data_IF_054693209625
#
_entry.id   IF_054693209625
#
_cell.length_a   1.000
_cell.length_b   1.000
_cell.length_c   1.000
_cell.angle_alpha   90.00
_cell.angle_beta   90.00
_cell.angle_gamma   90.00
#
_symmetry.space_group_name_H-M   'P 1'
#
loop_
_entity.id
_entity.type
_entity.pdbx_description
1 polymer ?
#
# COMPACT_ATOMS: atom_id res chain seq x y z
N UNK A 1 50.37 16.94 2.39
CA UNK A 1 49.46 16.67 2.16
C UNK A 1 48.85 18.31 3.31
N UNK A 2 48.03 19.02 2.39
CA UNK A 2 47.27 19.75 2.86
C UNK A 2 45.96 19.33 3.25
N UNK A 3 45.10 19.28 4.20
CA UNK A 3 44.22 18.79 4.73
C UNK A 3 43.46 19.72 4.60
N UNK A 4 42.31 19.56 3.80
CA UNK A 4 40.98 20.28 3.29
C UNK A 4 39.95 20.45 4.41
N UNK A 5 40.27 21.74 5.40
CA UNK A 5 39.77 22.50 5.86
C UNK A 5 38.22 22.88 5.64
N UNK A 6 37.24 21.96 5.36
CA UNK A 6 35.95 22.17 5.06
C UNK A 6 35.30 23.06 6.16
N UNK A 7 34.78 24.43 5.95
CA UNK A 7 34.54 24.90 6.96
C UNK A 7 33.40 24.28 7.66
N UNK A 8 33.60 24.38 9.10
CA UNK A 8 32.71 23.48 10.06
C UNK A 8 31.35 23.82 9.89
N UNK A 9 31.08 25.61 9.48
CA UNK A 9 29.35 25.87 9.79
C UNK A 9 29.29 25.74 8.48
N UNK A 10 29.56 25.91 7.58
CA UNK A 10 28.74 25.09 6.02
C UNK A 10 28.39 23.39 6.02
N UNK A 11 29.05 22.63 7.04
CA UNK A 11 28.84 21.06 7.19
C UNK A 11 27.25 21.33 8.67
N UNK A 12 27.78 22.43 9.45
CA UNK A 12 26.62 22.21 9.78
C UNK A 12 25.30 23.29 9.50
N UNK A 13 25.74 24.03 8.22
CA UNK A 13 24.74 24.57 7.75
C UNK A 13 23.72 23.86 7.03
N UNK A 14 24.68 22.50 6.26
CA UNK A 14 24.28 21.58 5.16
C UNK A 14 23.35 20.46 5.98
N UNK A 15 23.86 19.92 7.24
CA UNK A 15 23.56 18.95 7.77
C UNK A 15 21.66 19.81 8.31
N UNK A 16 22.02 21.12 9.17
CA UNK A 16 20.63 21.53 9.31
C UNK A 16 19.41 22.29 8.75
N UNK A 17 19.64 22.16 7.26
CA UNK A 17 18.97 22.32 6.06
C UNK A 17 18.15 20.43 5.76
N UNK A 18 19.83 19.53 5.46
CA UNK A 18 18.91 18.36 5.40
C UNK A 18 18.05 17.71 6.67
N UNK A 19 18.08 18.08 7.66
CA UNK A 19 17.43 17.86 8.84
C UNK A 19 15.33 18.69 9.11
N UNK A 20 15.72 19.97 8.60
CA UNK A 20 14.42 21.04 8.02
C UNK A 20 13.94 20.64 7.15
N UNK A 21 14.62 19.58 5.72
CA UNK A 21 13.91 19.03 4.71
C UNK A 21 13.36 18.02 4.96
N UNK A 22 13.82 17.14 5.83
CA UNK A 22 13.00 15.93 6.15
C UNK A 22 11.64 16.11 7.21
N UNK A 23 11.32 17.31 7.71
CA UNK A 23 10.10 17.78 8.05
C UNK A 23 9.14 18.18 7.27
N UNK A 24 9.40 18.33 6.14
CA UNK A 24 8.26 18.20 4.89
C UNK A 24 7.63 17.36 4.94
N UNK A 25 6.31 17.08 5.93
CA UNK A 25 5.90 16.44 5.78
C UNK A 25 4.54 16.58 4.79
N UNK A 26 5.16 16.15 3.23
CA UNK A 26 4.61 16.17 2.39
C UNK A 26 2.92 15.24 2.46
N UNK A 27 1.66 15.95 3.20
CA UNK A 27 0.05 15.20 3.28
C UNK A 27 0.25 14.84 1.75
N UNK A 28 0.44 13.57 1.54
CA UNK A 28 0.30 12.95 0.41
C UNK A 28 -1.28 12.50 0.56
N UNK A 29 -2.78 12.86 0.15
CA UNK A 29 -3.89 13.09 0.06
C UNK A 29 -4.25 11.42 -0.06
N UNK A 30 -5.10 11.26 1.17
CA UNK A 30 -5.54 9.99 1.68
C UNK A 30 -6.04 9.35 0.31
N UNK A 31 -5.10 8.27 -0.58
CA UNK A 31 -6.04 7.76 -1.94
C UNK A 31 -7.15 7.62 -1.15
N UNK A 32 -8.30 8.13 -2.41
CA UNK A 32 -9.76 7.89 -1.95
C UNK A 32 -10.06 6.46 -2.03
N UNK A 33 -11.03 6.20 -1.34
CA UNK A 33 -10.79 4.22 -1.23
C UNK A 33 -11.37 3.64 -2.29
N UNK A 34 -10.50 2.67 -3.19
CA UNK A 34 -10.99 2.14 -4.44
C UNK A 34 -12.21 1.64 -4.83
N UNK A 35 -12.99 1.63 -5.08
CA UNK A 35 -13.98 0.45 -5.36
C UNK A 35 -13.90 -0.81 -6.60
N UNK A 36 -14.00 -1.85 -5.66
CA UNK A 36 -13.06 -2.88 -6.72
C UNK A 36 -14.37 -3.95 -6.82
N UNK A 37 -14.88 -3.93 -7.40
CA UNK A 37 -15.47 -5.15 -8.27
C UNK A 37 -14.33 -6.84 -8.47
N UNK A 38 -15.00 -7.85 -7.58
CA UNK A 38 -14.62 -9.03 -7.51
C UNK A 38 -15.73 -10.21 -8.09
N UNK A 39 -15.73 -10.78 -9.25
CA UNK A 39 -16.09 -11.94 -9.35
C UNK A 39 -15.33 -13.08 -9.22
N UNK A 40 -16.46 -13.93 -8.14
CA UNK A 40 -15.86 -15.13 -7.78
C UNK A 40 -16.96 -16.42 -8.16
N UNK A 41 -16.73 -17.68 -8.46
CA UNK A 41 -16.99 -19.13 -8.99
C UNK A 41 -16.93 -19.83 -7.58
N UNK A 42 -17.85 -20.59 -6.79
CA UNK A 42 -17.62 -21.12 -5.90
C UNK A 42 -17.83 -22.34 -5.87
N UNK A 43 -17.29 -23.59 -5.80
CA UNK A 43 -18.03 -24.91 -5.57
C UNK A 43 -16.86 -25.55 -4.55
N UNK A 44 -17.85 -26.55 -3.95
CA UNK A 44 -17.38 -27.68 -2.94
C UNK A 44 -16.51 -28.58 -3.15
N UNK A 45 -16.30 -28.54 -4.47
CA UNK A 45 -15.65 -29.68 -4.45
C UNK A 45 -14.24 -29.03 -5.10
N UNK A 46 -14.37 -28.54 -5.73
CA UNK A 46 -13.23 -28.03 -6.77
C UNK A 46 -12.72 -26.28 -6.55
N UNK A 47 -13.01 -25.33 -5.12
CA UNK A 47 -13.10 -24.35 -4.93
C UNK A 47 -13.30 -23.20 -5.00
N UNK A 48 -12.75 -22.50 -5.32
CA UNK A 48 -12.68 -20.60 -5.67
C UNK A 48 -12.39 -20.28 -6.99
N UNK A 49 -12.98 -19.84 -8.19
CA UNK A 49 -12.46 -19.31 -9.24
C UNK A 49 -12.95 -17.71 -9.54
N UNK A 50 -11.97 -17.18 -10.34
CA UNK A 50 -12.31 -15.75 -10.92
C UNK A 50 -13.94 -16.37 -12.35
N UNK A 51 -13.40 -17.16 -12.64
CA UNK A 51 -14.75 -17.61 -13.90
C UNK A 51 -14.81 -19.34 -13.59
N UNK A 52 -16.22 -19.45 -14.22
CA UNK A 52 -16.45 -21.14 -13.67
C UNK A 52 -15.37 -22.52 -14.53
N UNK A 53 -14.70 -21.62 -15.58
CA UNK A 53 -13.80 -22.55 -15.30
C UNK A 53 -12.19 -22.98 -14.53
N UNK A 54 -11.85 -21.90 -13.71
CA UNK A 54 -10.91 -21.55 -12.91
C UNK A 54 -11.27 -22.18 -11.93
N UNK A 55 -11.85 -22.80 -11.19
CA UNK A 55 -11.78 -23.15 -10.27
C UNK A 55 -10.40 -23.90 -9.57
N UNK A 56 -10.22 -23.57 -8.19
CA UNK A 56 -8.92 -24.54 -7.55
C UNK A 56 -9.20 -24.25 -6.16
N UNK A 57 -8.56 -25.37 -5.96
CA UNK A 57 -7.59 -25.45 -3.99
C UNK A 57 -6.49 -24.80 -4.00
N UNK A 58 -5.84 -24.15 -3.60
CA UNK A 58 -6.79 -22.52 -3.13
C UNK A 58 -7.28 -22.25 -4.44
N UNK A 59 -7.95 -21.43 -3.95
CA UNK A 59 -8.68 -19.93 -5.15
C UNK A 59 -7.59 -19.44 -5.87
N UNK A 60 -8.03 -18.28 -6.08
CA UNK A 60 -7.28 -17.23 -6.66
C UNK A 60 -6.80 -16.56 -5.44
N UNK A 61 -5.36 -15.64 -5.40
CA UNK A 61 -5.34 -15.31 -4.12
C UNK A 61 -5.80 -13.27 -4.93
N UNK A 62 -5.94 -12.89 -3.90
CA UNK A 62 -7.00 -11.73 -3.72
C UNK A 62 -5.85 -10.44 -3.33
N UNK A 63 -5.75 -9.26 -3.84
CA UNK A 63 -5.30 -8.17 -3.30
C UNK A 63 -5.84 -7.05 -3.21
N UNK A 64 -5.61 -6.28 -1.93
CA UNK A 64 -6.63 -5.01 -1.76
C UNK A 64 -5.88 -4.24 -1.15
N UNK A 65 -6.17 -2.80 -1.01
CA UNK A 65 -5.82 -2.10 0.17
C UNK A 65 -6.65 -1.94 1.19
N UNK A 66 -5.71 -1.08 2.33
CA UNK A 66 -7.05 -0.91 3.43
C UNK A 66 -7.66 -0.02 3.31
N UNK A 67 -8.77 -0.17 3.36
CA UNK A 67 -10.26 1.17 3.14
C UNK A 67 -10.40 0.83 1.70
N UNK A 68 -10.01 -0.10 0.94
CA UNK A 68 -11.27 -0.53 -0.25
C UNK A 68 -12.28 -0.44 0.03
N UNK A 69 -13.35 -0.26 -0.99
CA UNK A 69 -14.75 -0.30 -0.95
C UNK A 69 -14.80 -2.15 -2.15
N UNK A 70 -14.97 -3.29 -1.67
CA UNK A 70 -15.04 -4.24 -2.31
C UNK A 70 -15.89 -4.74 -3.02
N UNK A 71 -16.87 -4.89 -4.14
CA UNK A 71 -17.98 -5.21 -4.23
C UNK A 71 -17.48 -6.96 -5.09
N UNK A 72 -17.87 -7.48 -3.97
CA UNK A 72 -18.40 -9.14 -4.15
C UNK A 72 -19.34 -9.82 -5.12
N UNK A 73 -19.24 -9.97 -6.03
CA UNK A 73 -19.82 -10.65 -7.17
C UNK A 73 -19.71 -12.51 -6.65
N UNK A 74 -20.56 -12.97 -5.78
CA UNK A 74 -20.59 -14.78 -5.51
C UNK A 74 -21.29 -15.19 -6.24
N UNK A 75 -20.99 -16.51 -7.00
CA UNK A 75 -21.76 -16.93 -7.65
C UNK A 75 -21.54 -18.89 -7.51
N UNK A 76 -22.37 -19.36 -6.99
CA UNK A 76 -22.46 -20.60 -6.48
C UNK A 76 -22.36 -21.26 -8.23
N UNK A 77 -21.66 -22.12 -8.15
CA UNK A 77 -21.34 -23.00 -9.66
C UNK A 77 -21.96 -24.00 -9.10
N UNK A 78 -21.70 -24.84 -8.40
CA UNK A 78 -22.39 -26.37 -7.81
C UNK A 78 -23.92 -26.27 -7.53
N UNK A 79 -24.36 -25.22 -7.40
CA UNK A 79 -25.56 -25.18 -7.02
C UNK A 79 -26.03 -25.20 -5.10
N UNK A 80 -24.97 -25.51 -4.28
CA UNK A 80 -24.98 -25.31 -3.14
C UNK A 80 -24.92 -24.14 -2.55
N UNK A 81 -24.94 -24.25 -1.19
CA UNK A 81 -25.44 -22.58 0.04
C UNK A 81 -23.69 -22.64 -0.07
N UNK A 82 -23.16 -21.06 0.11
CA UNK A 82 -22.14 -21.18 0.30
C UNK A 82 -22.09 -19.28 0.85
N UNK A 83 -21.06 -19.22 1.61
CA UNK A 83 -20.65 -17.85 1.83
C UNK A 83 -19.46 -17.23 1.53
N UNK A 84 -18.71 -16.47 1.95
CA UNK A 84 -17.49 -15.88 1.82
C UNK A 84 -17.01 -14.87 3.03
N UNK A 85 -15.96 -15.06 3.68
CA UNK A 85 -15.38 -13.71 4.67
C UNK A 85 -13.93 -14.19 4.72
N UNK A 86 -13.45 -12.95 5.00
CA UNK A 86 -11.75 -13.31 5.72
C UNK A 86 -11.73 -13.76 6.93
N UNK A 87 -10.77 -14.56 7.15
CA UNK A 87 -10.54 -15.18 8.34
C UNK A 87 -9.02 -14.93 8.98
N UNK A 88 -9.19 -13.71 9.54
CA UNK A 88 -7.61 -13.05 9.61
C UNK A 88 -6.74 -14.20 11.00
N UNK A 89 -7.49 -15.39 11.89
CA UNK A 89 -6.83 -15.81 12.83
C UNK A 89 -7.01 -17.17 11.88
N UNK A 90 -7.05 -17.98 11.07
CA UNK A 90 -7.14 -18.79 10.22
C UNK A 90 -7.79 -20.23 11.08
N UNK A 91 -8.63 -19.68 11.85
CA UNK A 91 -9.56 -20.72 12.95
C UNK A 91 -10.83 -21.52 12.30
N UNK A 92 -11.10 -20.94 11.09
CA UNK A 92 -12.45 -21.61 9.93
C UNK A 92 -13.76 -21.13 10.52
N UNK A 93 -13.51 -20.40 11.89
CA UNK A 93 -14.88 -19.84 12.38
C UNK A 93 -14.98 -18.47 11.56
N UNK A 94 -15.96 -17.68 12.17
CA UNK A 94 -16.45 -16.43 11.92
C UNK A 94 -16.47 -15.68 13.37
N UNK A 95 -15.30 -15.13 13.94
CA UNK A 95 -14.92 -14.21 14.52
C UNK A 95 -15.88 -12.87 14.82
N UNK A 96 -15.99 -12.01 15.85
CA UNK A 96 -16.78 -10.48 16.20
C UNK A 96 -16.16 -9.89 14.97
N UNK A 97 -14.53 -9.67 15.23
CA UNK A 97 -14.05 -8.79 14.14
C UNK A 97 -13.44 -9.20 12.60
N UNK A 98 -14.32 -10.36 12.27
CA UNK A 98 -14.73 -10.80 10.79
C UNK A 98 -15.61 -10.41 10.04
N UNK A 99 -17.08 -10.21 11.00
CA UNK A 99 -18.40 -9.84 10.96
C UNK A 99 -18.65 -9.04 9.84
N UNK A 100 -17.83 -7.82 9.50
CA UNK A 100 -18.05 -6.83 8.53
C UNK A 100 -17.67 -7.53 6.70
N UNK A 101 -16.82 -8.04 6.95
CA UNK A 101 -16.40 -8.80 5.43
C UNK A 101 -17.48 -9.97 5.23
N UNK A 102 -17.86 -10.93 6.00
CA UNK A 102 -18.88 -11.96 5.97
C UNK A 102 -20.33 -12.13 5.12
N UNK A 103 -20.20 -12.60 3.95
CA UNK A 103 -21.37 -11.84 3.09
C UNK A 103 -22.22 -13.20 4.04
N UNK A 104 -23.74 -13.10 3.04
CA UNK A 104 -25.14 -13.74 3.12
C UNK A 104 -24.45 -14.98 3.06
N UNK A 105 -25.49 -16.04 3.21
CA UNK A 105 -25.08 -17.38 2.47
C UNK A 105 -26.28 -17.74 1.51
N UNK A 106 -25.74 -17.58 0.58
CA UNK A 106 -26.84 -17.94 -0.59
C UNK A 106 -25.89 -19.55 -1.57
N UNK A 107 -27.25 -19.40 -2.46
CA UNK A 107 -27.58 -21.49 -3.12
C UNK A 107 -27.20 -19.99 -4.75
N UNK A 108 -27.10 -18.73 -5.03
CA UNK A 108 -27.00 -18.57 -6.24
C UNK A 108 -26.13 -17.24 -6.23
N UNK A 109 -26.50 -16.61 -7.50
CA UNK A 109 -25.61 -15.11 -7.07
C UNK A 109 -25.84 -14.35 -5.95
N UNK A 110 -25.01 -13.68 -5.37
CA UNK A 110 -25.28 -12.50 -4.53
C UNK A 110 -23.98 -11.33 -4.80
N UNK A 111 -24.65 -10.18 -4.57
CA UNK A 111 -23.46 -9.11 -4.63
C UNK A 111 -23.21 -8.95 -3.20
N UNK A 112 -22.47 -8.61 -2.47
CA UNK A 112 -21.70 -8.02 -1.52
C UNK A 112 -20.53 -7.08 -1.48
N UNK A 113 -21.14 -6.50 -0.78
CA UNK A 113 -20.28 -5.14 -0.23
C UNK A 113 -19.85 -4.87 1.15
N UNK A 114 -18.41 -4.75 0.94
CA UNK A 114 -17.49 -4.39 2.50
C UNK A 114 -16.26 -3.43 2.44
N UNK A 115 -15.77 -2.55 3.09
CA UNK A 115 -14.71 -1.84 3.55
C UNK A 115 -13.56 -2.41 3.87
N UNK A 116 -12.53 -2.98 3.24
CA UNK A 116 -11.36 -3.31 3.82
C UNK A 116 -10.67 -2.73 5.13
N UNK A 117 -10.79 -3.93 6.54
CA UNK A 117 -10.63 -3.51 7.36
C UNK A 117 -9.13 -2.71 7.76
N UNK A 118 -8.77 -1.99 8.90
CA UNK A 118 -7.36 -1.68 8.70
C UNK A 118 -6.37 -2.77 9.36
N UNK A 119 -6.25 -3.57 8.57
CA UNK A 119 -5.12 -4.64 9.01
C UNK A 119 -4.60 -4.91 7.96
N UNK A 120 -3.22 -4.70 8.24
CA UNK A 120 -2.43 -5.40 6.61
C UNK A 120 -1.52 -6.50 6.93
N UNK A 121 -1.43 -7.32 5.88
CA UNK A 121 -0.65 -9.06 5.24
C UNK A 121 -1.77 -9.88 4.84
N UNK A 122 -1.03 -11.32 4.80
CA UNK A 122 -2.15 -11.92 3.85
C UNK A 122 -2.25 -12.90 4.75
N UNK A 123 -4.34 -13.16 4.40
CA UNK A 123 -4.84 -13.96 5.17
C UNK A 123 -5.28 -14.77 4.24
N UNK A 124 -6.38 -15.85 4.87
CA UNK A 124 -7.29 -16.37 4.57
C UNK A 124 -8.49 -16.32 4.29
N UNK A 125 -9.11 -16.04 2.87
CA UNK A 125 -10.52 -16.44 2.67
C UNK A 125 -11.27 -17.37 2.83
N UNK A 126 -12.47 -17.53 3.18
CA UNK A 126 -13.34 -18.66 3.21
C UNK A 126 -14.48 -18.91 3.06
N UNK A 127 -15.42 -20.38 2.92
CA UNK A 127 -16.52 -20.35 3.01
C UNK A 127 -16.83 -21.27 4.31
N UNK A 128 -17.53 -20.89 5.11
CA UNK A 128 -18.00 -21.32 6.45
C UNK A 128 -19.19 -22.41 6.90
N UNK A 129 -19.60 -22.78 5.26
CA UNK A 129 -20.88 -23.88 5.18
C UNK A 129 -20.76 -25.49 5.64
N UNK A 130 -20.97 -25.99 5.96
CA UNK A 130 -20.45 -27.11 6.53
C UNK A 130 -20.32 -28.18 4.94
N UNK A 131 -19.05 -28.24 5.53
CA UNK A 131 -18.57 -29.15 4.42
C UNK A 131 -17.84 -28.23 2.81
N UNK A 132 -17.92 -27.03 3.06
CA UNK A 132 -16.82 -26.48 2.12
C UNK A 132 -15.24 -26.26 2.28
N UNK A 133 -14.78 -27.27 2.85
CA UNK A 133 -13.65 -27.43 3.43
C UNK A 133 -12.13 -26.83 2.22
N UNK A 134 -12.83 -27.15 0.81
CA UNK A 134 -12.05 -26.62 -0.54
C UNK A 134 -12.03 -25.58 -0.74
N UNK A 135 -13.06 -24.33 -0.16
CA UNK A 135 -13.63 -23.15 -0.50
C UNK A 135 -12.38 -22.31 0.44
N UNK A 136 -11.59 -21.93 0.02
CA UNK A 136 -10.79 -21.64 0.73
C UNK A 136 -9.11 -20.95 -0.20
N UNK A 137 -9.06 -19.42 -0.12
CA UNK A 137 -7.84 -18.81 -0.94
C UNK A 137 -7.34 -17.95 -0.35
N UNK A 138 -6.24 -17.49 -0.67
CA UNK A 138 -5.30 -15.73 0.05
C UNK A 138 -5.83 -14.80 -0.55
N UNK A 139 -5.56 -13.67 0.26
CA UNK A 139 -5.80 -12.29 0.81
C UNK A 139 -4.90 -11.57 1.17
N UNK A 140 -3.96 -10.78 0.44
CA UNK A 140 -3.05 -9.54 0.65
C UNK A 140 -3.60 -8.40 0.77
N UNK A 141 -3.91 -8.04 2.04
CA UNK A 141 -3.92 -6.48 2.36
C UNK A 141 -3.00 -5.58 2.58
N UNK A 142 -2.45 -4.81 1.92
CA UNK A 142 -1.81 -3.68 1.80
C UNK A 142 -1.92 -2.20 2.57
N UNK A 143 -1.21 -1.08 2.86
CA UNK A 143 -1.43 -0.01 3.14
C UNK A 143 -1.92 0.69 1.84
N UNK A 144 -2.43 1.36 2.23
CA UNK A 144 -2.98 2.58 0.71
C UNK A 144 -2.09 3.49 0.33
N UNK A 145 -1.85 3.76 -0.55
CA UNK A 145 -1.08 4.82 -0.93
C UNK A 145 0.21 4.71 -1.06
N UNK A 146 1.03 2.93 -1.82
CA UNK A 146 2.43 2.88 -1.41
C UNK A 146 3.06 3.74 -2.35
N UNK A 147 4.70 3.53 -2.79
CA UNK A 147 5.37 4.41 -3.35
C UNK A 147 5.01 3.72 -5.02
N UNK A 148 4.69 3.02 -5.27
CA UNK A 148 3.21 3.06 -6.65
C UNK A 148 2.45 4.23 -7.03
N UNK A 149 1.55 4.98 -5.67
CA UNK A 149 0.96 6.14 -6.23
C UNK A 149 2.27 7.09 -5.98
N UNK A 150 2.90 7.68 -5.05
CA UNK A 150 4.23 8.34 -4.82
C UNK A 150 4.61 8.85 -6.23
N UNK A 151 5.20 8.06 -7.01
CA UNK A 151 6.20 7.45 -8.10
C UNK A 151 4.63 7.93 -9.17
N UNK A 152 3.58 7.45 -9.16
CA UNK A 152 2.53 7.61 -10.36
C UNK A 152 1.94 8.41 -10.33
N UNK A 153 2.10 9.67 -8.93
CA UNK A 153 1.86 11.04 -9.50
C UNK A 153 2.76 12.16 -9.70
N UNK A 154 2.56 12.85 -10.76
CA UNK A 154 3.18 13.54 -11.68
C UNK A 154 3.53 14.80 -10.65
N UNK A 155 2.62 15.10 -10.00
CA UNK A 155 2.86 16.60 -9.14
C UNK A 155 3.62 16.36 -7.78
N UNK A 156 4.02 15.41 -7.66
CA UNK A 156 4.77 15.02 -6.72
C UNK A 156 6.03 14.45 -7.55
N UNK A 157 6.21 13.92 -8.53
CA UNK A 157 7.77 13.94 -8.55
C UNK A 157 8.51 15.08 -8.89
N UNK A 158 7.45 15.80 -9.84
CA UNK A 158 7.69 17.52 -10.43
C UNK A 158 8.08 18.02 -8.93
N UNK A 159 7.59 18.08 -7.56
CA UNK A 159 8.01 18.64 -6.33
C UNK A 159 9.33 18.11 -6.21
N UNK A 160 9.36 16.90 -6.12
CA UNK A 160 10.93 16.15 -5.93
C UNK A 160 11.94 16.78 -6.59
N UNK A 161 11.68 16.52 -8.01
CA UNK A 161 12.56 16.85 -9.04
C UNK A 161 12.87 18.42 -8.92
N UNK A 162 12.03 19.35 -8.71
CA UNK A 162 11.81 20.86 -8.22
C UNK A 162 12.86 20.90 -6.45
N UNK A 163 12.76 19.99 -5.33
CA UNK A 163 13.55 20.45 -4.29
C UNK A 163 14.99 19.82 -4.86
N UNK A 164 15.23 18.79 -5.56
CA UNK A 164 16.85 18.55 -6.09
C UNK A 164 17.41 19.04 -6.99
N UNK A 165 16.65 19.19 -7.58
CA UNK A 165 16.95 21.04 -8.57
C UNK A 165 17.94 22.10 -8.06
N UNK A 166 16.73 22.49 -6.89
CA UNK A 166 17.40 23.84 -5.91
C UNK A 166 18.57 22.58 -5.08
N UNK A 167 18.64 22.58 -4.59
CA UNK A 167 19.67 21.76 -3.68
C UNK A 167 20.78 21.72 -4.67
N UNK A 168 20.72 21.33 -5.40
CA UNK A 168 21.85 21.49 -6.67
C UNK A 168 22.83 22.44 -6.85
N UNK A 169 21.28 23.57 -7.37
CA UNK A 169 21.41 25.24 -7.50
C UNK A 169 22.71 25.56 -6.35
N UNK A 170 22.12 25.30 -5.35
CA UNK A 170 22.35 26.19 -4.10
C UNK A 170 23.72 25.43 -3.96
N UNK A 171 24.01 24.34 -3.99
CA UNK A 171 25.08 23.79 -3.96
C UNK A 171 26.43 24.42 -4.72
N UNK A 172 26.23 24.43 -6.01
CA UNK A 172 27.00 24.84 -6.75
C UNK A 172 27.06 26.00 -7.05
N UNK A 173 26.28 27.60 -6.37
CA UNK A 173 26.52 28.53 -5.57
C UNK A 173 27.58 28.41 -4.68
N UNK A 174 26.94 27.58 -3.87
CA UNK A 174 27.98 27.84 -2.81
C UNK A 174 29.71 27.32 -3.36
N UNK A 175 29.82 26.66 -4.31
CA UNK A 175 31.19 26.47 -4.44
C UNK A 175 31.83 27.55 -5.52
N UNK A 176 30.54 28.25 -5.98
CA UNK A 176 31.26 29.08 -6.74
C UNK A 176 31.47 30.38 -6.13
N UNK A 177 31.33 31.13 -4.70
CA UNK A 177 31.56 31.75 -4.14
C UNK A 177 33.30 32.23 -3.78
N UNK A 178 33.60 33.11 -4.15
CA UNK A 178 34.85 33.61 -4.47
C UNK A 178 35.41 33.48 -3.16
N UNK A 179 36.40 32.96 -2.49
CA UNK A 179 36.57 32.64 -1.02
C UNK A 179 37.98 34.43 -1.27
N UNK A 180 37.26 35.03 0.07
CA UNK A 180 37.67 36.37 0.61
C UNK A 180 39.70 36.04 0.80
N UNK A 181 40.46 36.86 0.06
CA UNK A 181 41.73 37.04 0.25
C UNK A 181 42.24 37.31 1.56
N UNK A 182 42.92 36.39 2.15
CA UNK A 182 43.48 36.53 3.47
C UNK A 182 44.20 37.85 3.19
N UNK A 183 43.88 38.86 5.02
CA UNK A 183 43.86 40.26 5.24
C UNK A 183 45.63 40.19 4.86
N UNK A 184 45.71 40.99 4.26
CA UNK A 184 47.47 40.96 4.21
C UNK A 184 47.83 41.67 5.78
N UNK A 185 48.90 41.21 6.22
CA UNK A 185 49.47 41.19 7.19
C UNK A 185 49.65 42.83 7.77
N UNK A 186 49.34 43.05 8.93
CA UNK A 186 49.28 44.91 9.62
C UNK A 186 51.06 44.86 9.98
N UNK A 187 51.26 45.75 9.21
CA UNK A 187 52.61 46.23 9.20
C UNK A 187 52.71 47.00 10.74
N UNK A 188 53.66 46.67 11.50
CA UNK A 188 53.96 47.53 12.93
C UNK A 188 52.57 47.45 13.96
#
# INVERSE_FOLDING_TARGET
MQMLTFDRRILVAATLAVLLLGSVGIAVPAEAARDLPIQLYGSRSTGWGLTNTSLSVPGPSLAVEVGDNVTLNLTSFDGNRHNWYIDYNSNSAVDANETSSSSPSTRGNVVWNFTVSNRTGTFVYRSRIAGDGNMWGNITISTAGGLGTILGNPLVVIGMVVVFGAILAIAVWAYRRPRHPPEPPQSQ
#
